data_IF_299826077562
#
_entry.id   IF_299826077562
#
_cell.length_a   1.000
_cell.length_b   1.000
_cell.length_c   1.000
_cell.angle_alpha   90.00
_cell.angle_beta   90.00
_cell.angle_gamma   90.00
#
_symmetry.space_group_name_H-M   'P 1'
#
loop_
_entity.id
_entity.type
_entity.pdbx_description
1 polymer ?
#
# COMPACT_ATOMS: atom_id res chain seq x y z
N UNK A 1 28.05 -0.33 -45.36
CA UNK A 1 27.52 -0.88 -44.28
C UNK A 1 26.84 0.14 -42.96
N UNK A 2 25.21 -0.09 -42.64
CA UNK A 2 24.87 0.34 -41.51
C UNK A 2 23.77 -0.17 -41.31
N UNK A 3 24.16 -1.40 -40.88
CA UNK A 3 23.40 -2.32 -39.91
C UNK A 3 23.52 -1.72 -38.32
N UNK A 4 23.02 -1.02 -37.83
CA UNK A 4 22.80 -0.61 -36.45
C UNK A 4 22.02 0.13 -36.01
N UNK A 5 20.55 -0.26 -36.33
CA UNK A 5 19.40 0.49 -35.71
C UNK A 5 19.01 -0.35 -35.90
N UNK A 6 18.31 -1.27 -34.61
CA UNK A 6 17.32 -1.94 -34.02
C UNK A 6 16.57 -0.77 -33.06
N UNK A 7 15.50 -0.86 -34.42
CA UNK A 7 14.95 0.32 -33.73
C UNK A 7 13.81 -0.08 -32.57
N UNK A 8 14.49 -0.77 -31.17
CA UNK A 8 13.85 -0.68 -30.09
C UNK A 8 12.87 0.36 -29.98
N UNK A 9 11.50 1.02 -30.50
CA UNK A 9 10.82 1.72 -30.62
C UNK A 9 10.52 1.43 -28.46
N UNK A 10 11.44 2.04 -28.28
CA UNK A 10 11.20 2.14 -26.14
C UNK A 10 9.66 2.96 -26.33
N UNK A 11 9.36 2.33 -25.56
CA UNK A 11 7.54 3.72 -25.52
C UNK A 11 8.25 4.86 -24.56
N UNK A 12 7.29 5.96 -24.65
CA UNK A 12 7.70 7.23 -24.07
C UNK A 12 8.33 7.18 -23.37
N UNK A 13 9.29 8.16 -22.91
CA UNK A 13 9.76 8.13 -21.88
C UNK A 13 9.30 8.22 -20.23
N UNK A 14 8.96 7.13 -19.33
CA UNK A 14 8.67 7.09 -18.39
C UNK A 14 7.48 5.82 -18.80
N UNK A 15 7.46 4.98 -19.69
CA UNK A 15 6.46 4.05 -20.17
C UNK A 15 7.30 2.56 -20.44
N UNK A 16 6.86 1.86 -19.66
CA UNK A 16 7.35 0.30 -19.83
C UNK A 16 6.30 -0.40 -20.93
N UNK A 17 6.98 -1.17 -22.15
CA UNK A 17 5.66 -2.31 -22.76
C UNK A 17 5.67 -3.06 -21.47
N UNK A 18 5.02 -3.68 -22.27
CA UNK A 18 3.61 -4.50 -21.05
C UNK A 18 3.06 -5.47 -22.48
N UNK A 19 3.89 -7.07 -22.96
CA UNK A 19 3.35 -7.29 -24.06
C UNK A 19 2.74 -6.72 -25.25
N UNK A 20 1.53 -7.53 -25.97
CA UNK A 20 1.28 -6.64 -27.22
C UNK A 20 -0.45 -6.89 -26.76
N UNK A 21 -0.76 -5.52 -27.46
CA UNK A 21 -2.46 -5.09 -27.55
C UNK A 21 -2.64 -4.68 -29.08
N UNK A 22 -3.81 -5.22 -29.63
CA UNK A 22 -4.52 -5.01 -30.94
C UNK A 22 -5.21 -3.79 -30.95
N UNK A 23 -4.73 -2.68 -31.66
CA UNK A 23 -4.76 -1.76 -32.24
C UNK A 23 -5.58 -1.39 -33.24
N UNK A 24 -7.02 -1.53 -33.95
CA UNK A 24 -7.73 -2.19 -34.83
C UNK A 24 -7.20 -3.50 -35.87
N UNK A 25 -7.09 -3.63 -36.70
CA UNK A 25 -6.45 -4.52 -37.51
C UNK A 25 -4.92 -4.79 -37.08
N UNK A 26 -3.68 -4.09 -36.50
CA UNK A 26 -2.56 -4.32 -36.11
C UNK A 26 -2.56 -4.97 -34.38
N UNK A 27 -0.99 -5.03 -34.06
CA UNK A 27 -0.77 -5.38 -32.71
C UNK A 27 0.50 -4.54 -32.41
N UNK A 28 0.18 -3.95 -31.67
CA UNK A 28 1.65 -2.56 -31.08
C UNK A 28 1.70 -2.66 -30.00
N UNK A 29 3.08 -2.43 -29.28
CA UNK A 29 3.61 -2.68 -27.94
C UNK A 29 2.42 -2.25 -27.44
N UNK A 30 2.01 -2.42 -25.99
CA UNK A 30 1.77 -1.84 -24.69
C UNK A 30 2.38 -1.34 -23.84
N UNK A 31 2.57 0.06 -24.11
CA UNK A 31 3.27 1.03 -23.24
C UNK A 31 2.22 1.44 -22.19
N UNK A 32 2.51 1.24 -20.97
CA UNK A 32 2.22 1.42 -20.13
C UNK A 32 2.85 2.24 -19.08
N UNK A 33 2.06 3.17 -18.50
CA UNK A 33 3.40 4.30 -17.62
C UNK A 33 4.08 3.29 -16.38
N UNK A 34 5.29 3.58 -15.77
CA UNK A 34 5.99 2.77 -15.33
C UNK A 34 5.60 2.78 -13.87
N UNK A 35 4.64 3.73 -13.40
CA UNK A 35 3.88 3.52 -12.31
C UNK A 35 2.41 3.02 -12.10
N UNK A 36 1.86 2.74 -12.91
CA UNK A 36 0.85 2.24 -13.74
C UNK A 36 1.47 0.23 -13.28
N UNK A 37 2.63 0.08 -14.07
CA UNK A 37 2.79 -1.53 -14.08
C UNK A 37 3.26 -1.94 -13.33
N UNK A 38 3.83 -0.81 -12.18
CA UNK A 38 4.60 -1.40 -10.62
C UNK A 38 3.56 -1.01 -9.41
N UNK A 39 2.35 -1.23 -9.60
CA UNK A 39 1.53 -0.99 -8.15
C UNK A 39 0.26 -2.58 -8.76
N UNK A 40 1.30 -3.47 -8.49
CA UNK A 40 0.71 -5.00 -9.00
C UNK A 40 0.55 -5.20 -7.63
N UNK A 41 -1.28 -5.85 -7.20
CA UNK A 41 -1.23 -6.99 -5.94
C UNK A 41 0.05 -7.65 -5.50
N UNK A 42 0.47 -8.16 -6.23
CA UNK A 42 1.82 -9.14 -6.00
C UNK A 42 3.09 -8.20 -5.56
N UNK A 43 3.25 -7.27 -5.89
CA UNK A 43 4.45 -6.08 -5.35
C UNK A 43 3.84 -5.96 -4.13
N UNK A 44 2.28 -5.99 -3.80
CA UNK A 44 1.70 -5.13 -2.43
C UNK A 44 1.76 -6.17 -1.58
N UNK A 45 1.60 -7.79 -1.68
CA UNK A 45 1.75 -8.50 -0.94
C UNK A 45 3.15 -9.26 -0.67
N UNK A 46 4.17 -9.05 -1.61
CA UNK A 46 5.32 -9.26 -1.73
C UNK A 46 6.55 -8.78 -0.62
N UNK A 47 7.66 -8.97 -0.58
CA UNK A 47 8.94 -7.99 -0.45
C UNK A 47 9.18 -6.57 -0.96
N UNK A 48 8.22 -6.30 -1.45
CA UNK A 48 8.90 -4.92 -2.38
C UNK A 48 8.79 -3.73 -1.69
N UNK A 49 9.01 -2.59 -2.55
CA UNK A 49 9.45 -1.45 -1.51
C UNK A 49 7.54 -0.50 -1.34
N UNK A 50 6.76 -1.59 -1.93
CA UNK A 50 5.09 -0.93 -1.49
C UNK A 50 4.39 -1.79 -0.56
N UNK A 51 3.37 -0.86 0.10
CA UNK A 51 2.20 -1.32 1.16
C UNK A 51 3.50 -0.86 2.90
N UNK A 52 3.77 -2.26 4.22
CA UNK A 52 4.11 -1.20 4.99
C UNK A 52 5.56 -1.21 5.00
N UNK A 53 6.17 -0.63 6.42
CA UNK A 53 7.41 -0.01 5.96
C UNK A 53 8.68 -1.30 6.29
N UNK A 54 8.26 -2.42 6.13
CA UNK A 54 8.98 -3.65 6.09
C UNK A 54 9.09 -4.24 4.73
N UNK A 55 8.44 -3.59 3.80
CA UNK A 55 7.61 -4.44 2.31
C UNK A 55 6.80 -5.00 2.64
N UNK A 56 6.06 -5.15 1.16
CA UNK A 56 4.21 -5.88 1.47
C UNK A 56 3.64 -4.99 2.45
N UNK A 57 1.98 -5.61 2.16
CA UNK A 57 1.13 -5.79 3.42
C UNK A 57 1.05 -4.04 3.87
N UNK A 58 -0.05 -4.64 4.97
CA UNK A 58 -0.15 -3.15 6.19
C UNK A 58 0.91 -3.66 7.35
N UNK A 59 1.34 -2.62 8.34
CA UNK A 59 1.31 -2.69 9.52
C UNK A 59 1.18 -2.57 10.66
N UNK A 60 0.80 -3.00 11.54
CA UNK A 60 -0.05 -2.80 12.63
C UNK A 60 0.96 -1.83 13.60
N UNK A 61 -0.04 -0.97 14.22
CA UNK A 61 0.19 0.18 15.29
C UNK A 61 0.00 0.04 16.37
N UNK A 62 0.33 0.04 17.25
CA UNK A 62 0.21 0.04 19.18
C UNK A 62 -0.85 1.61 19.54
N UNK A 63 -0.91 1.44 20.60
CA UNK A 63 -1.83 2.62 21.00
C UNK A 63 -0.71 3.66 21.73
N UNK A 64 0.33 3.34 22.05
CA UNK A 64 1.74 4.35 21.16
C UNK A 64 1.87 5.13 20.15
N UNK A 65 1.20 4.45 19.45
CA UNK A 65 1.61 4.90 17.60
C UNK A 65 2.90 4.61 17.03
N UNK A 66 3.12 3.19 18.21
CA UNK A 66 4.81 2.48 17.70
C UNK A 66 4.29 1.34 16.33
N UNK A 67 4.95 1.14 15.30
CA UNK A 67 5.13 -0.13 14.73
C UNK A 67 5.48 -1.35 15.18
N UNK A 68 4.31 -2.09 15.30
CA UNK A 68 4.55 -3.70 16.15
C UNK A 68 4.83 -4.77 15.23
N UNK A 69 4.74 -4.76 14.29
CA UNK A 69 4.61 -5.48 13.22
C UNK A 69 4.16 -5.70 12.27
N UNK A 70 3.84 -6.68 11.12
CA UNK A 70 3.14 -7.03 10.04
C UNK A 70 1.40 -7.05 10.65
N UNK A 71 0.34 -6.66 9.94
CA UNK A 71 -1.17 -6.89 9.93
C UNK A 71 -1.16 -8.03 9.69
N UNK A 72 -2.10 -8.91 10.24
CA UNK A 72 -2.08 -10.22 10.20
C UNK A 72 -1.36 -10.98 11.34
N UNK A 73 -0.50 -10.61 11.92
CA UNK A 73 0.29 -11.65 12.51
C UNK A 73 -0.06 -11.13 14.54
N UNK A 74 -1.19 -10.72 14.67
CA UNK A 74 -1.56 -9.66 15.79
C UNK A 74 -1.50 -11.41 17.22
N UNK A 75 -0.54 -11.29 18.31
CA UNK A 75 -0.51 -12.13 19.13
C UNK A 75 -2.14 -12.33 19.99
N UNK A 76 -2.40 -13.65 20.62
CA UNK A 76 -3.79 -13.73 21.01
C UNK A 76 -3.96 -12.46 22.18
N UNK A 77 -2.78 -11.89 23.13
CA UNK A 77 -3.03 -11.16 23.86
C UNK A 77 -3.03 -9.89 23.52
N UNK A 78 -2.98 -9.56 22.11
CA UNK A 78 -2.72 -8.04 21.41
C UNK A 78 -3.69 -7.66 21.24
N UNK A 79 -4.32 -6.37 21.62
CA UNK A 79 -5.33 -5.91 21.49
C UNK A 79 -5.88 -5.24 20.58
N UNK A 80 -6.50 -5.04 19.79
CA UNK A 80 -7.17 -4.76 18.38
C UNK A 80 -5.93 -3.66 17.91
N UNK A 81 -5.44 -3.77 17.25
CA UNK A 81 -4.45 -2.42 16.62
C UNK A 81 -4.69 -1.78 15.48
N UNK A 82 -4.50 -0.89 14.67
CA UNK A 82 -4.80 0.03 13.82
C UNK A 82 -3.32 -0.74 12.51
N UNK A 83 -4.12 -1.45 11.73
CA UNK A 83 -3.11 -1.53 10.48
C UNK A 83 -3.32 -0.44 9.32
N UNK A 84 -2.04 0.05 9.20
CA UNK A 84 -1.96 1.29 7.60
C UNK A 84 -0.45 1.24 6.94
N UNK A 85 -0.32 1.24 6.01
CA UNK A 85 0.36 1.24 4.63
C UNK A 85 1.57 2.22 5.70
N UNK A 86 2.61 1.87 4.62
CA UNK A 86 3.79 3.33 4.69
C UNK A 86 3.02 4.69 4.68
N UNK A 87 2.39 4.99 3.76
CA UNK A 87 2.10 5.96 3.24
C UNK A 87 1.04 6.86 3.85
N UNK A 88 0.33 6.15 4.64
CA UNK A 88 -0.92 6.37 5.18
C UNK A 88 -0.05 6.43 6.90
N UNK A 89 0.67 5.85 7.17
CA UNK A 89 1.29 5.80 8.53
C UNK A 89 1.88 7.44 8.50
N UNK A 90 2.83 7.25 7.45
CA UNK A 90 3.57 9.10 7.44
C UNK A 90 2.62 9.81 7.16
N UNK A 91 1.39 10.08 6.25
CA UNK A 91 0.21 11.17 6.67
C UNK A 91 0.10 11.64 7.78
N UNK A 92 -0.04 10.17 8.64
CA UNK A 92 -0.44 10.49 10.37
C UNK A 92 0.61 11.26 10.86
N UNK A 93 1.83 10.76 10.17
CA UNK A 93 3.04 11.45 11.66
C UNK A 93 3.16 12.41 11.30
N UNK A 94 2.75 13.04 9.91
CA UNK A 94 2.69 13.94 9.43
C UNK A 94 2.24 15.35 10.09
N UNK A 95 0.92 14.69 10.53
CA UNK A 95 -0.34 15.84 11.21
C UNK A 95 -0.12 15.46 12.57
N UNK A 96 0.12 14.53 13.38
CA UNK A 96 0.49 15.27 14.81
C UNK A 96 1.04 13.65 15.09
N UNK A 97 2.83 13.21 14.55
CA UNK A 97 3.42 12.30 14.95
C UNK A 97 3.32 11.06 15.15
N UNK A 98 3.42 9.95 16.87
CA UNK A 98 3.12 9.25 17.19
C UNK A 98 1.64 9.02 18.04
N UNK A 99 1.18 10.66 18.66
CA UNK A 99 0.42 10.62 19.46
C UNK A 99 -1.13 10.88 18.32
N UNK A 100 -0.87 11.50 17.05
CA UNK A 100 -1.83 10.89 15.57
C UNK A 100 -2.43 8.99 15.50
N UNK A 101 -1.01 8.90 15.65
CA UNK A 101 -1.41 7.67 15.35
C UNK A 101 -1.95 6.62 16.44
N UNK A 102 -1.35 7.03 17.60
CA UNK A 102 -2.24 6.13 18.86
C UNK A 102 -3.74 7.24 19.00
N UNK A 103 -4.00 7.73 18.65
CA UNK A 103 -5.39 8.50 18.67
C UNK A 103 -6.31 7.65 17.49
N UNK A 104 -5.96 7.29 16.43
CA UNK A 104 -6.11 6.53 15.47
C UNK A 104 -6.77 4.97 16.28
N UNK A 105 -5.77 4.45 16.89
CA UNK A 105 -5.50 3.16 17.38
C UNK A 105 -6.25 2.98 18.79
N UNK A 106 -6.59 3.83 19.38
CA UNK A 106 -7.07 4.31 20.43
C UNK A 106 -8.67 4.29 20.10
N UNK A 107 -9.16 4.84 18.98
CA UNK A 107 -10.76 5.13 18.42
C UNK A 107 -10.92 4.02 17.68
N UNK A 108 -10.47 3.59 16.90
CA UNK A 108 -10.21 1.93 16.84
C UNK A 108 -10.88 0.99 17.82
N UNK A 109 -10.16 0.78 18.67
CA UNK A 109 -10.71 -0.10 20.00
C UNK A 109 -11.63 0.51 20.98
N UNK A 110 -12.03 1.83 20.49
CA UNK A 110 -13.63 1.94 20.82
C UNK A 110 -14.69 1.41 20.31
N UNK A 111 -14.75 1.90 19.10
CA UNK A 111 -15.69 1.92 18.00
C UNK A 111 -15.78 0.34 17.21
N UNK A 112 -14.53 -0.55 17.46
CA UNK A 112 -14.23 -1.96 17.06
C UNK A 112 -13.57 -2.73 18.25
N UNK A 113 -14.04 -2.74 19.44
CA UNK A 113 -13.38 -3.47 20.45
C UNK A 113 -12.97 -5.16 20.17
N UNK A 114 -14.29 -5.78 19.46
CA UNK A 114 -14.05 -6.83 19.16
C UNK A 114 -13.74 -7.36 17.81
N UNK A 115 -12.59 -8.22 18.23
CA UNK A 115 -11.49 -8.74 17.08
C UNK A 115 -12.45 -9.88 16.21
N UNK A 116 -13.05 -10.47 16.78
CA UNK A 116 -13.74 -11.77 15.74
C UNK A 116 -15.37 -11.42 15.47
N UNK A 117 -15.59 -10.08 15.56
CA UNK A 117 -16.67 -9.81 15.46
C UNK A 117 -16.96 -10.41 13.70
N UNK A 118 -18.02 -10.26 13.36
CA UNK A 118 -18.21 -10.91 12.08
C UNK A 118 -19.50 -9.60 11.53
N UNK A 119 -19.91 -9.93 10.51
CA UNK A 119 -20.25 -8.06 9.29
C UNK A 119 -19.56 -7.60 9.24
N UNK A 120 -20.26 -6.72 8.17
CA UNK A 120 -19.82 -5.42 7.24
C UNK A 120 -18.82 -4.58 8.35
N UNK A 121 -17.58 -4.49 7.26
CA UNK A 121 -16.44 -3.49 8.63
C UNK A 121 -16.80 -2.25 9.12
N UNK A 122 -16.72 -2.01 10.11
CA UNK A 122 -16.30 -0.50 10.72
C UNK A 122 -15.97 0.19 9.91
N UNK A 123 -15.74 1.03 9.45
CA UNK A 123 -15.21 2.48 9.29
C UNK A 123 -14.76 3.30 9.88
N UNK A 124 -13.60 3.53 10.84
CA UNK A 124 -13.04 4.41 11.78
C UNK A 124 -12.40 5.44 10.83
N UNK A 125 -12.91 6.70 10.82
CA UNK A 125 -11.89 8.14 10.83
C UNK A 125 -10.65 7.77 11.36
N UNK A 126 -9.62 8.38 10.53
CA UNK A 126 -7.75 8.41 10.62
C UNK A 126 -7.95 10.10 11.00
N UNK A 127 -8.92 10.75 11.32
CA UNK A 127 -8.73 12.00 11.59
C UNK A 127 -8.00 12.37 12.75
N UNK A 128 -6.87 12.96 12.57
CA UNK A 128 -6.48 13.68 14.13
C UNK A 128 -7.20 15.06 14.51
N UNK A 129 -7.44 14.82 16.00
CA UNK A 129 -7.57 16.09 16.41
C UNK A 129 -6.58 16.67 17.12
N UNK A 130 -6.16 17.44 17.35
CA UNK A 130 -5.11 18.00 17.94
C UNK A 130 -5.33 18.14 19.20
#
# INVERSE_FOLDING_TARGET
MRATEFITEKCWTGYKQVGMKKKGNRMVPNCVKEDDVAEDLKAWFGKGKKGGAGGGGWDRYNTKGERIGKCGDAGPKEGKPKCLSKSAAAKLRAKGGKKAIAQAVRRKRRNDPNKDRKGKAKNVTNKYKK
#
